data_IF_929420711703
#
_entry.id   IF_929420711703
#
_cell.length_a   1.000
_cell.length_b   1.000
_cell.length_c   1.000
_cell.angle_alpha   90.00
_cell.angle_beta   90.00
_cell.angle_gamma   90.00
#
_symmetry.space_group_name_H-M   'P 1'
#
loop_
_entity.id
_entity.type
_entity.pdbx_description
1 polymer ?
#
# COMPACT_ATOMS: atom_id res chain seq x y z
N UNK A 1 27.12 -20.99 2.99
CA UNK A 1 27.04 -20.18 3.43
C UNK A 1 27.15 -18.75 2.43
N UNK A 2 27.52 -18.60 1.54
CA UNK A 2 27.50 -17.25 0.82
C UNK A 2 26.59 -17.33 -0.38
N UNK A 3 26.39 -18.37 -1.11
CA UNK A 3 25.12 -18.63 -1.62
C UNK A 3 24.04 -18.08 -0.78
N UNK A 4 23.81 -18.74 0.56
CA UNK A 4 22.20 -18.65 1.35
C UNK A 4 22.02 -16.90 1.65
N UNK A 5 23.28 -16.36 2.28
CA UNK A 5 23.62 -15.18 2.62
C UNK A 5 23.20 -14.16 1.27
N UNK A 6 23.58 -14.29 -0.11
CA UNK A 6 23.55 -13.51 -1.19
C UNK A 6 21.67 -13.83 -1.52
N UNK A 7 21.10 -14.93 -1.58
CA UNK A 7 19.59 -15.56 -1.63
C UNK A 7 18.89 -14.63 -0.76
N UNK A 8 19.31 -14.39 0.51
CA UNK A 8 18.38 -14.06 1.48
C UNK A 8 18.40 -12.27 1.12
N UNK A 9 19.79 -11.50 0.88
CA UNK A 9 20.19 -10.49 0.53
C UNK A 9 18.82 -9.91 -0.60
N UNK A 10 19.08 -10.38 -1.62
CA UNK A 10 18.30 -10.64 -2.77
C UNK A 10 16.48 -10.77 -2.43
N UNK A 11 16.93 -11.05 -1.59
CA UNK A 11 15.33 -11.54 -1.07
C UNK A 11 14.95 -10.57 -0.93
N UNK A 12 15.50 -10.13 0.56
CA UNK A 12 14.87 -8.50 1.25
C UNK A 12 15.14 -7.42 0.46
N UNK A 13 15.81 -7.30 -0.37
CA UNK A 13 15.76 -6.13 -1.52
C UNK A 13 14.31 -6.02 -2.13
N UNK A 14 14.25 -7.76 -2.45
CA UNK A 14 12.97 -7.76 -3.51
C UNK A 14 11.59 -7.21 -2.82
N UNK A 15 11.62 -7.87 -1.28
CA UNK A 15 10.42 -7.57 -0.40
C UNK A 15 10.52 -5.52 -0.14
N UNK A 16 11.99 -5.37 0.04
CA UNK A 16 11.58 -3.84 0.69
C UNK A 16 11.78 -2.86 -0.78
N UNK A 17 11.65 -3.42 -2.13
CA UNK A 17 11.31 -2.41 -3.16
C UNK A 17 9.85 -2.68 -3.82
N UNK A 18 9.11 -3.79 -3.48
CA UNK A 18 7.87 -4.49 -3.32
C UNK A 18 6.78 -3.38 -2.20
N UNK A 19 7.80 -3.40 -1.00
CA UNK A 19 6.90 -3.06 0.09
C UNK A 19 6.88 -1.19 -0.01
N UNK A 20 8.06 -0.47 -0.69
CA UNK A 20 8.32 0.79 -1.15
C UNK A 20 7.40 1.31 -2.41
N UNK A 21 6.82 0.29 -2.75
CA UNK A 21 6.04 0.61 -4.00
C UNK A 21 4.22 0.49 -3.43
N UNK A 22 4.05 -0.29 -2.56
CA UNK A 22 3.13 -0.16 -1.65
C UNK A 22 2.94 1.21 -1.36
N UNK A 23 4.20 1.73 -0.17
CA UNK A 23 4.05 3.19 0.02
C UNK A 23 3.56 4.30 -0.70
N UNK A 24 4.39 4.26 -1.85
CA UNK A 24 4.20 5.25 -3.19
C UNK A 24 2.74 4.70 -3.01
N UNK A 25 1.97 3.94 -3.23
CA UNK A 25 0.69 3.88 -3.65
C UNK A 25 -0.54 4.18 -2.62
N UNK A 26 0.36 3.58 -1.40
CA UNK A 26 -0.88 4.68 0.15
C UNK A 26 -0.66 6.13 0.29
N UNK A 27 0.80 6.60 -0.26
CA UNK A 27 0.43 7.90 -0.02
C UNK A 27 -0.36 8.63 -1.13
N UNK A 28 -0.15 8.17 -2.32
CA UNK A 28 -1.35 8.63 -3.50
C UNK A 28 -2.72 8.28 -3.62
N UNK A 29 -2.89 7.08 -2.57
CA UNK A 29 -3.99 7.16 -2.16
C UNK A 29 -4.87 7.93 -0.55
N UNK A 30 -3.58 8.40 -0.06
CA UNK A 30 -3.84 9.65 1.35
C UNK A 30 -4.77 10.71 0.68
N UNK A 31 -3.93 11.25 -0.20
CA UNK A 31 -4.14 12.53 -1.51
C UNK A 31 -5.57 12.58 -1.87
N UNK A 32 -5.77 11.30 -2.45
CA UNK A 32 -6.87 11.04 -3.57
C UNK A 32 -8.29 11.09 -1.78
N UNK A 33 -8.33 10.15 -0.63
CA UNK A 33 -8.89 10.63 0.07
C UNK A 33 -9.18 11.68 0.76
N UNK A 34 -8.30 12.86 1.02
CA UNK A 34 -8.21 14.01 1.43
C UNK A 34 -9.05 14.64 0.12
N UNK A 35 -9.00 14.43 -1.18
CA UNK A 35 -9.64 15.34 -2.04
C UNK A 35 -11.10 14.73 -2.32
N UNK A 36 -11.40 13.74 -1.84
CA UNK A 36 -12.76 12.76 -1.78
C UNK A 36 -13.77 13.36 -0.46
N UNK A 37 -13.00 13.69 0.58
CA UNK A 37 -13.37 14.17 1.64
C UNK A 37 -13.87 15.88 1.24
N UNK A 38 -12.89 16.24 0.61
CA UNK A 38 -12.84 17.62 0.32
C UNK A 38 -14.29 17.50 -0.47
N UNK A 39 -14.41 16.80 -1.61
CA UNK A 39 -15.87 16.69 -2.16
C UNK A 39 -16.87 16.54 -1.37
N UNK A 40 -17.32 16.03 -0.09
CA UNK A 40 -17.84 15.64 0.20
C UNK A 40 -18.50 16.71 1.42
N UNK A 41 -17.87 17.34 1.36
CA UNK A 41 -17.68 18.83 1.94
C UNK A 41 -18.18 19.79 1.68
N UNK A 42 -17.77 20.13 0.40
CA UNK A 42 -18.06 20.88 -0.44
C UNK A 42 -19.30 20.59 -0.87
N UNK A 43 -19.92 18.91 -1.01
CA UNK A 43 -21.54 18.96 -1.15
C UNK A 43 -22.03 19.13 0.09
N UNK A 44 -21.48 18.93 1.37
CA UNK A 44 -22.30 19.45 2.46
C UNK A 44 -22.55 20.75 2.42
N UNK A 45 -21.28 21.82 2.05
CA UNK A 45 -21.62 23.26 2.19
C UNK A 45 -22.37 23.79 0.99
N UNK A 46 -22.91 22.65 -0.38
CA UNK A 46 -23.71 23.40 -1.35
C UNK A 46 -25.38 23.09 -0.57
N UNK A 47 -25.60 21.88 -0.15
CA UNK A 47 -27.12 21.63 1.09
C UNK A 47 -27.24 23.21 1.68
N UNK A 48 -26.37 23.81 2.78
CA UNK A 48 -26.17 24.42 3.56
C UNK A 48 -26.49 25.81 2.84
N UNK A 49 -25.63 26.21 2.19
CA UNK A 49 -26.27 27.54 1.12
C UNK A 49 -27.24 27.41 0.67
N UNK A 50 -28.02 26.44 0.13
CA UNK A 50 -29.20 26.50 -0.83
C UNK A 50 -30.00 26.58 0.34
N UNK A 51 -30.41 26.00 1.58
CA UNK A 51 -31.34 25.96 2.82
C UNK A 51 -30.98 27.41 3.32
N UNK A 52 -30.02 28.01 3.27
CA UNK A 52 -29.82 29.48 3.90
C UNK A 52 -29.74 30.28 2.91
N UNK A 53 -29.49 30.34 1.97
CA UNK A 53 -29.98 31.36 0.67
C UNK A 53 -31.43 31.10 0.19
N UNK A 54 -32.16 30.39 0.99
CA UNK A 54 -33.69 29.61 0.14
C UNK A 54 -33.64 29.29 -1.33
N UNK A 55 -32.38 29.04 -2.10
CA UNK A 55 -32.19 28.61 -3.58
C UNK A 55 -31.22 27.89 -3.92
N UNK A 56 -31.75 26.53 -4.58
CA UNK A 56 -30.98 25.86 -4.87
C UNK A 56 -30.67 25.29 -6.74
N UNK A 57 -30.89 26.46 -6.88
CA UNK A 57 -31.01 26.64 -8.59
C UNK A 57 -29.49 26.01 -8.51
N UNK A 58 -28.37 26.06 -8.22
CA UNK A 58 -27.49 25.64 -8.39
C UNK A 58 -26.85 24.61 -8.09
N UNK A 59 -27.33 23.74 -7.27
CA UNK A 59 -27.26 22.54 -6.86
C UNK A 59 -27.12 21.65 -7.63
N UNK A 60 -27.95 21.05 -8.86
CA UNK A 60 -27.48 20.07 -9.54
C UNK A 60 -26.19 20.27 -10.40
N UNK A 61 -26.16 21.40 -11.05
CA UNK A 61 -24.67 22.03 -11.12
C UNK A 61 -23.40 21.49 -10.63
N UNK A 62 -23.59 21.80 -9.25
CA UNK A 62 -22.36 21.55 -8.00
C UNK A 62 -22.46 20.35 -7.91
N UNK A 63 -23.96 19.46 -8.06
CA UNK A 63 -23.59 17.97 -8.01
C UNK A 63 -22.74 17.03 -9.20
N UNK A 64 -23.41 17.86 -10.19
CA UNK A 64 -22.75 17.07 -11.22
C UNK A 64 -21.37 16.83 -11.32
N UNK A 65 -20.55 18.55 -11.05
CA UNK A 65 -19.01 18.23 -10.74
C UNK A 65 -18.50 17.83 -9.58
N UNK A 66 -19.48 17.87 -8.31
CA UNK A 66 -18.86 16.55 -7.48
C UNK A 66 -18.34 15.14 -7.96
N UNK A 67 -19.72 14.63 -8.76
CA UNK A 67 -19.49 13.15 -9.18
C UNK A 67 -18.96 12.97 -10.18
N UNK A 68 -18.50 14.10 -11.08
CA UNK A 68 -17.34 14.03 -12.29
C UNK A 68 -16.67 13.98 -11.33
N UNK A 69 -15.76 14.90 -10.70
CA UNK A 69 -14.24 14.67 -9.55
C UNK A 69 -14.05 13.15 -9.18
N UNK A 70 -14.93 13.34 -8.35
CA UNK A 70 -15.11 11.59 -7.63
C UNK A 70 -14.90 10.31 -8.35
N UNK A 71 -15.49 10.63 -9.37
CA UNK A 71 -15.58 9.49 -10.33
C UNK A 71 -14.17 9.58 -11.00
N UNK A 72 -13.56 10.70 -11.75
CA UNK A 72 -12.37 10.93 -11.73
C UNK A 72 -11.15 10.41 -10.87
N UNK A 73 -11.20 10.58 -9.37
CA UNK A 73 -10.72 10.30 -8.39
C UNK A 73 -10.99 8.12 -8.18
N UNK A 74 -11.91 8.09 -8.38
CA UNK A 74 -12.39 7.06 -8.12
C UNK A 74 -11.84 5.75 -9.33
N UNK A 75 -11.56 6.29 -10.86
CA UNK A 75 -11.46 5.76 -11.78
C UNK A 75 -9.99 5.97 -11.68
N UNK A 76 -8.82 6.32 -10.69
CA UNK A 76 -7.54 6.58 -11.21
C UNK A 76 -7.04 5.34 -11.16
N UNK A 77 -5.75 5.61 -12.23
CA UNK A 77 -4.98 4.05 -12.11
C UNK A 77 -3.62 4.12 -12.22
N UNK A 78 -2.69 3.35 -11.54
CA UNK A 78 -1.13 3.35 -11.31
C UNK A 78 -0.48 3.44 -12.48
N UNK A 79 0.91 3.60 -12.82
CA UNK A 79 1.81 3.78 -13.56
C UNK A 79 1.28 2.54 -14.76
N UNK A 80 1.34 1.44 -14.18
CA UNK A 80 1.00 0.19 -15.70
C UNK A 80 -0.73 0.22 -15.71
N UNK A 81 -1.34 1.30 -15.85
CA UNK A 81 -2.82 1.23 -15.71
C UNK A 81 -4.07 0.63 -15.32
N UNK A 82 -3.59 -0.13 -13.81
CA UNK A 82 -4.52 -1.07 -13.07
C UNK A 82 -5.43 0.70 -12.57
N UNK A 83 -6.28 0.07 -11.79
CA UNK A 83 -7.49 0.67 -11.04
C UNK A 83 -6.89 0.86 -10.03
N UNK A 84 -6.72 1.93 -9.13
CA UNK A 84 -6.21 1.83 -7.58
C UNK A 84 -7.68 1.72 -6.50
N UNK A 85 -8.41 1.58 -6.79
CA UNK A 85 -9.49 1.87 -6.12
C UNK A 85 -10.38 0.25 -6.96
N UNK A 86 -9.96 -0.78 -7.96
CA UNK A 86 -10.60 -1.84 -8.16
C UNK A 86 -10.42 -2.67 -6.96
N UNK A 87 -9.47 -3.25 -6.21
CA UNK A 87 -9.31 -4.16 -5.43
C UNK A 87 -8.66 -5.74 -6.36
N UNK A 88 -9.21 -6.52 -6.42
CA UNK A 88 -8.64 -7.84 -7.34
C UNK A 88 -8.99 -7.51 -8.62
N UNK A 89 -10.25 -6.59 -8.79
CA UNK A 89 -10.59 -6.66 -10.18
C UNK A 89 -9.99 -4.72 -10.35
N UNK A 90 -8.85 -4.82 -11.04
CA UNK A 90 -8.51 -3.54 -11.50
C UNK A 90 -7.75 -3.35 -12.73
N UNK A 91 -8.59 -4.21 -13.48
CA UNK A 91 -8.66 -3.78 -15.00
C UNK A 91 -9.87 -3.40 -15.90
N UNK A 92 -10.94 -3.01 -15.05
CA UNK A 92 -12.42 -2.01 -15.51
C UNK A 92 -12.38 -1.17 -14.31
N UNK A 93 -12.53 0.02 -14.76
CA UNK A 93 -13.13 1.29 -13.92
C UNK A 93 -13.78 0.42 -12.89
N UNK A 94 -13.60 1.41 -11.49
CA UNK A 94 -14.53 0.55 -10.27
C UNK A 94 -15.61 1.64 -10.12
N UNK A 95 -16.15 2.49 -11.00
CA UNK A 95 -17.27 3.30 -10.71
C UNK A 95 -17.79 3.51 -12.31
N UNK A 96 -18.79 3.23 -12.64
CA UNK A 96 -19.39 2.75 -14.18
C UNK A 96 -20.17 3.87 -14.15
N UNK A 97 -20.77 5.11 -13.44
CA UNK A 97 -21.32 6.37 -14.08
C UNK A 97 -21.34 7.23 -14.16
N UNK A 98 -21.06 8.34 -14.88
CA UNK A 98 -20.85 9.66 -15.50
C UNK A 98 -21.51 10.90 -15.04
N UNK A 99 -22.76 10.34 -15.31
CA UNK A 99 -23.87 11.71 -15.04
C UNK A 99 -24.95 11.15 -13.79
N UNK A 100 -25.38 12.59 -13.09
CA UNK A 100 -25.99 12.21 -12.02
C UNK A 100 -27.43 11.75 -12.72
N UNK A 101 -28.17 11.73 -14.12
CA UNK A 101 -29.18 11.04 -14.50
C UNK A 101 -28.81 9.54 -14.74
N UNK A 102 -27.96 9.05 -15.13
CA UNK A 102 -27.83 7.73 -14.72
C UNK A 102 -27.76 7.03 -13.30
N UNK A 103 -26.65 7.96 -12.18
CA UNK A 103 -26.95 7.62 -11.23
C UNK A 103 -28.38 7.47 -10.46
N UNK A 104 -29.33 8.68 -10.79
CA UNK A 104 -30.63 8.38 -10.75
C UNK A 104 -31.42 7.15 -10.87
N UNK A 105 -30.97 6.76 -11.81
CA UNK A 105 -31.66 5.79 -13.02
C UNK A 105 -31.12 4.30 -12.09
N UNK A 106 -30.43 4.03 -11.65
CA UNK A 106 -29.66 3.08 -10.80
C UNK A 106 -30.98 2.34 -9.57
N UNK A 107 -31.22 1.22 -9.34
CA UNK A 107 -32.44 0.21 -8.68
C UNK A 107 -31.03 0.96 -7.29
N UNK A 108 -29.97 0.45 -7.02
CA UNK A 108 -29.43 1.00 -5.97
C UNK A 108 -27.90 1.22 -6.26
N UNK A 109 -27.29 2.08 -5.26
CA UNK A 109 -26.06 2.77 -5.37
C UNK A 109 -24.60 1.94 -5.38
N UNK A 110 -25.45 0.46 -5.53
CA UNK A 110 -24.64 -0.64 -5.09
C UNK A 110 -24.04 -1.00 -6.59
N UNK A 111 -25.05 -0.57 -7.81
CA UNK A 111 -24.74 -0.94 -9.38
C UNK A 111 -24.18 0.06 -9.87
N UNK A 112 -23.53 0.89 -8.98
CA UNK A 112 -22.55 2.11 -9.65
C UNK A 112 -21.26 1.87 -9.68
N UNK A 113 -20.90 0.69 -9.34
CA UNK A 113 -19.34 -0.21 -8.72
C UNK A 113 -19.95 -1.17 -9.46
N UNK A 114 -18.06 -1.15 -10.26
CA UNK A 114 -17.45 -2.55 -10.39
C UNK A 114 -16.38 -2.65 -10.25
N UNK A 115 -15.81 -2.70 -8.45
CA UNK A 115 -14.50 -2.96 -8.55
C UNK A 115 -15.00 -4.45 -7.91
N UNK A 116 -13.61 -5.38 -6.96
CA UNK A 116 -13.42 -6.40 -6.89
C UNK A 116 -14.22 -6.13 -5.33
N UNK A 117 -14.51 -7.60 -4.80
CA UNK A 117 -14.77 -7.73 -2.89
C UNK A 117 -13.70 -7.45 -1.97
N UNK A 118 -12.02 -8.10 -2.67
CA UNK A 118 -11.17 -8.22 -1.85
C UNK A 118 -10.25 -6.93 -1.97
N UNK A 119 -9.19 -6.82 -1.25
CA UNK A 119 -8.39 -5.69 -1.29
C UNK A 119 -7.04 -6.55 -1.67
N UNK A 120 -6.36 -5.55 -2.66
CA UNK A 120 -4.87 -6.39 -2.85
C UNK A 120 -4.00 -6.74 -1.60
N UNK A 121 -3.01 -7.29 -1.70
CA UNK A 121 -2.06 -7.64 -0.21
C UNK A 121 -0.44 -7.63 -1.22
N UNK A 122 -0.18 -6.72 -0.54
CA UNK A 122 1.82 -6.48 -0.57
C UNK A 122 1.72 -8.08 0.11
N UNK A 123 3.43 -8.57 -0.23
CA UNK A 123 3.97 -9.49 0.74
C UNK A 123 5.44 -8.80 1.45
N UNK A 124 5.25 -8.05 2.33
CA UNK A 124 6.14 -7.42 2.95
C UNK A 124 7.14 -7.94 3.87
N UNK A 125 7.45 -9.45 3.57
CA UNK A 125 8.17 -10.37 4.23
C UNK A 125 8.08 -11.65 4.17
N UNK A 126 9.05 -12.67 4.72
CA UNK A 126 8.50 -14.05 4.55
C UNK A 126 7.77 -14.72 5.14
N UNK A 127 6.29 -14.72 4.85
CA UNK A 127 4.98 -15.18 5.39
C UNK A 127 4.67 -14.16 6.18
N UNK A 128 4.89 -12.75 5.76
CA UNK A 128 4.07 -11.59 6.17
C UNK A 128 3.58 -10.90 4.68
N UNK A 129 2.31 -10.47 5.06
CA UNK A 129 1.66 -10.10 4.00
C UNK A 129 0.84 -8.76 4.84
N UNK A 130 0.35 -7.64 4.18
CA UNK A 130 -0.30 -6.14 4.30
C UNK A 130 -1.25 -5.83 3.24
N UNK A 131 -2.22 -5.81 3.59
CA UNK A 131 -3.59 -5.16 3.23
C UNK A 131 -3.61 -4.33 2.68
N UNK A 132 -3.39 -3.82 1.05
CA UNK A 132 -3.53 -2.23 0.81
C UNK A 132 -4.58 -1.80 -0.15
N UNK A 133 -4.56 -0.71 0.11
CA UNK A 133 -5.66 -0.56 -1.00
C UNK A 133 -6.95 0.20 -0.42
N UNK A 134 -7.94 0.95 -0.99
CA UNK A 134 -9.43 0.70 -0.64
C UNK A 134 -10.16 0.40 -1.72
N UNK A 135 -11.46 0.16 -1.76
CA UNK A 135 -12.90 -0.64 -2.83
C UNK A 135 -13.05 1.08 -2.96
N UNK A 136 -13.18 1.33 -4.27
CA UNK A 136 -14.38 2.11 -4.79
C UNK A 136 -15.61 2.40 -3.61
N UNK A 137 -16.32 1.38 -3.86
CA UNK A 137 -17.60 0.85 -3.27
C UNK A 137 -17.53 1.09 -1.56
N UNK A 138 -16.09 1.31 -1.10
CA UNK A 138 -15.88 1.40 0.39
C UNK A 138 -15.96 2.83 0.89
N UNK A 139 -15.60 3.60 0.19
CA UNK A 139 -15.34 5.01 0.19
C UNK A 139 -16.17 5.90 -0.76
N UNK A 140 -16.83 5.28 -2.10
CA UNK A 140 -17.43 6.32 -2.65
C UNK A 140 -19.14 5.60 -2.77
N UNK A 141 -19.98 4.70 -2.00
CA UNK A 141 -20.82 4.48 -1.66
C UNK A 141 -21.37 5.47 -0.90
N UNK A 142 -21.59 6.08 0.56
CA UNK A 142 -22.09 7.58 0.44
C UNK A 142 -22.17 9.25 -0.07
N UNK A 143 -21.04 8.82 -0.43
CA UNK A 143 -21.22 9.93 -1.39
C UNK A 143 -21.85 9.76 -2.53
N UNK A 144 -22.11 8.85 -3.60
CA UNK A 144 -22.42 8.45 -4.36
C UNK A 144 -24.03 8.54 -4.20
N UNK A 145 -24.62 7.83 -2.95
CA UNK A 145 -25.94 7.83 -2.47
C UNK A 145 -26.03 9.26 -2.51
N UNK A 146 -25.72 10.02 -1.76
CA UNK A 146 -26.27 11.45 -1.43
C UNK A 146 -26.58 12.08 -3.07
N UNK A 147 -26.04 11.95 -3.95
CA UNK A 147 -25.93 12.52 -5.30
C UNK A 147 -26.84 11.91 -5.87
N UNK A 148 -26.85 10.23 -5.86
CA UNK A 148 -28.39 9.83 -6.60
C UNK A 148 -29.74 10.48 -5.73
N UNK A 149 -29.57 10.75 -4.53
CA UNK A 149 -30.73 10.88 -3.71
C UNK A 149 -31.24 12.30 -4.76
N UNK A 150 -29.99 13.23 -4.24
CA UNK A 150 -30.21 14.59 -4.79
C UNK A 150 -30.91 14.80 -6.31
N UNK A 151 -29.94 14.02 -7.02
CA UNK A 151 -30.78 13.46 -8.62
C UNK A 151 -31.96 13.72 -8.51
N UNK A 152 -32.63 12.09 -7.78
CA UNK A 152 -33.81 10.99 -8.21
C UNK A 152 -34.70 12.40 -7.23
N UNK A 153 -34.30 13.41 -6.62
CA UNK A 153 -35.54 13.99 -6.15
C UNK A 153 -35.63 15.19 -7.21
N UNK A 154 -34.15 15.65 -7.47
CA UNK A 154 -34.59 16.95 -8.82
C UNK A 154 -35.35 16.61 -9.40
N UNK A 155 -35.00 15.20 -10.28
CA UNK A 155 -36.00 14.45 -11.29
C UNK A 155 -37.47 14.43 -11.06
N UNK A 156 -37.91 14.35 -9.86
CA UNK A 156 -39.80 13.82 -9.19
C UNK A 156 -39.99 15.11 -9.75
N UNK A 157 -41.50 15.13 -9.23
CA UNK A 157 -42.69 16.19 -9.42
C UNK A 157 -42.42 17.22 -8.52
N UNK A 158 -41.57 17.11 -7.76
CA UNK A 158 -41.73 18.11 -6.19
C UNK A 158 -40.11 18.51 -6.39
N UNK A 159 -39.24 18.54 -6.98
CA UNK A 159 -37.79 18.64 -7.13
C UNK A 159 -37.55 19.84 -7.85
N UNK A 160 -36.78 19.84 -8.91
CA UNK A 160 -36.52 21.04 -9.97
C UNK A 160 -36.08 21.72 -9.78
N UNK A 161 -34.77 21.61 -9.04
CA UNK A 161 -34.35 22.79 -7.88
C UNK A 161 -34.11 24.06 -9.18
N UNK A 162 -33.38 23.92 -10.29
CA UNK A 162 -33.05 24.81 -11.19
C UNK A 162 -34.24 25.75 -11.97
N UNK A 163 -35.42 25.37 -11.95
CA UNK A 163 -36.39 26.42 -12.17
C UNK A 163 -37.57 26.80 -11.01
N UNK A 164 -36.90 26.66 -10.08
CA UNK A 164 -37.16 27.76 -8.56
C UNK A 164 -36.28 28.48 -8.48
N UNK A 165 -36.78 29.63 -7.90
CA UNK A 165 -35.97 30.80 -7.49
C UNK A 165 -36.04 30.79 -5.83
N UNK A 166 -36.82 30.45 -5.61
CA UNK A 166 -37.17 29.82 -4.20
C UNK A 166 -37.76 28.70 -3.76
N UNK A 167 -36.98 27.62 -2.59
CA UNK A 167 -36.99 26.42 -2.33
C UNK A 167 -39.06 26.07 -1.66
N UNK A 168 -39.30 25.16 -2.55
CA UNK A 168 -40.53 24.81 -1.96
C UNK A 168 -40.67 24.22 -0.49
N UNK A 169 -41.57 23.95 0.41
CA UNK A 169 -41.07 22.99 1.12
C UNK A 169 -40.76 21.96 1.57
N UNK A 170 -41.43 21.04 0.00
CA UNK A 170 -40.41 19.42 -0.18
C UNK A 170 -38.94 19.39 -0.71
N UNK A 171 -38.34 20.48 -1.25
CA UNK A 171 -37.54 20.89 -1.25
C UNK A 171 -36.45 21.36 -0.04
N UNK A 172 -36.99 22.10 0.78
CA UNK A 172 -36.29 22.30 2.09
C UNK A 172 -36.66 21.40 3.17
N UNK A 173 -37.75 20.41 3.08
CA UNK A 173 -37.77 19.49 4.45
C UNK A 173 -36.43 18.13 3.46
N UNK A 174 -36.35 17.80 2.22
CA UNK A 174 -35.77 16.85 1.44
C UNK A 174 -33.84 17.74 1.91
N UNK A 175 -33.47 18.76 1.62
CA UNK A 175 -32.52 19.36 1.99
C UNK A 175 -31.69 18.96 3.32
N UNK A 176 -32.66 19.30 3.96
CA UNK A 176 -32.37 19.19 5.67
C UNK A 176 -32.37 17.66 6.14
N UNK A 177 -33.01 16.73 5.40
CA UNK A 177 -32.68 15.40 5.37
C UNK A 177 -31.40 14.76 4.64
N UNK A 178 -30.78 15.65 3.84
CA UNK A 178 -29.74 15.04 3.05
C UNK A 178 -28.35 15.90 4.13
N UNK A 179 -28.78 16.99 4.86
CA UNK A 179 -27.59 17.68 4.95
C UNK A 179 -26.61 16.53 6.16
N UNK A 180 -27.31 15.85 7.43
CA UNK A 180 -26.88 14.61 8.13
C UNK A 180 -25.79 13.72 7.51
N UNK A 181 -26.25 13.62 6.21
CA UNK A 181 -25.67 12.27 5.32
C UNK A 181 -24.63 12.85 4.65
N UNK A 182 -24.51 14.13 4.26
CA UNK A 182 -23.28 14.84 3.97
C UNK A 182 -22.49 14.95 4.50
N UNK A 183 -22.92 15.10 5.91
CA UNK A 183 -21.87 15.37 7.34
C UNK A 183 -21.14 13.85 7.39
N UNK A 184 -21.68 12.70 7.66
CA UNK A 184 -21.83 11.36 7.52
C UNK A 184 -20.55 11.11 6.36
N UNK A 185 -20.83 11.19 5.29
CA UNK A 185 -20.21 11.29 4.37
C UNK A 185 -18.41 11.46 4.55
N UNK A 186 -18.08 12.46 5.10
CA UNK A 186 -17.17 13.58 4.99
C UNK A 186 -16.34 12.81 6.59
N UNK A 187 -17.59 12.46 7.18
CA UNK A 187 -16.71 11.48 8.46
C UNK A 187 -15.82 10.14 8.19
N UNK A 188 -16.69 9.42 7.54
CA UNK A 188 -16.52 8.34 7.41
C UNK A 188 -15.09 8.53 6.07
N UNK A 189 -15.27 9.21 5.16
CA UNK A 189 -14.02 9.98 4.29
C UNK A 189 -12.78 9.77 4.69
N UNK A 190 -12.64 10.80 6.13
CA UNK A 190 -11.75 10.48 7.23
C UNK A 190 -11.56 10.28 7.87
N UNK A 191 -12.31 8.89 8.77
CA UNK A 191 -12.11 7.46 8.94
C UNK A 191 -11.32 6.67 8.05
N UNK A 192 -11.56 6.95 6.75
CA UNK A 192 -10.50 5.83 6.10
C UNK A 192 -9.23 6.54 5.22
N UNK A 193 -9.11 7.88 4.94
CA UNK A 193 -7.63 8.75 5.54
C UNK A 193 -7.26 8.37 6.38
N UNK A 194 -7.74 7.78 7.54
CA UNK A 194 -6.53 7.41 9.03
C UNK A 194 -6.49 6.30 9.04
N UNK A 195 -7.57 5.26 8.23
CA UNK A 195 -7.05 3.93 8.08
C UNK A 195 -5.82 3.51 7.36
N UNK A 196 -5.96 4.64 6.04
CA UNK A 196 -4.97 4.07 4.90
C UNK A 196 -3.85 4.87 5.40
N UNK A 197 -3.76 5.99 6.56
CA UNK A 197 -2.60 6.57 7.44
C UNK A 197 -1.95 5.04 8.33
N UNK A 198 -2.88 4.66 8.61
CA UNK A 198 -2.39 2.98 9.68
C UNK A 198 -1.47 2.15 8.31
N UNK A 199 -2.38 1.70 7.17
CA UNK A 199 -1.38 0.96 6.27
C UNK A 199 0.12 1.54 6.08
N UNK A 200 0.22 2.34 4.97
CA UNK A 200 1.11 3.46 5.42
C UNK A 200 2.20 3.74 5.99
N UNK A 201 1.86 3.80 7.34
CA UNK A 201 3.37 3.73 8.47
C UNK A 201 3.33 2.22 8.77
N UNK A 202 2.89 0.91 9.07
CA UNK A 202 2.96 -0.20 8.71
C UNK A 202 3.59 -0.63 7.59
N UNK A 203 3.76 -0.43 6.24
CA UNK A 203 4.15 -0.48 4.61
C UNK A 203 6.08 0.31 4.93
N UNK A 204 5.56 1.64 5.44
CA UNK A 204 7.15 1.96 6.14
C UNK A 204 7.98 1.24 7.42
N UNK A 205 7.32 1.08 8.10
CA UNK A 205 8.44 0.02 8.89
C UNK A 205 8.60 -1.45 8.62
N UNK A 206 7.99 -1.58 7.92
CA UNK A 206 7.93 -3.14 6.65
C UNK A 206 9.30 -2.86 5.94
N UNK A 207 8.91 -1.90 5.25
CA UNK A 207 10.36 -1.17 4.32
C UNK A 207 11.61 -1.21 4.95
N UNK A 208 11.50 -0.25 5.74
CA UNK A 208 12.91 0.08 7.02
C UNK A 208 13.27 -1.05 7.21
N UNK A 209 12.57 -2.52 7.89
CA UNK A 209 12.96 -3.84 8.36
C UNK A 209 13.53 -4.38 7.49
N UNK A 210 12.99 -4.26 6.30
CA UNK A 210 14.28 -5.36 4.93
C UNK A 210 14.94 -4.43 4.50
N UNK A 211 15.19 -2.98 4.75
CA UNK A 211 16.52 -2.46 4.23
C UNK A 211 17.32 -2.84 5.08
N UNK A 212 17.12 -2.35 6.73
CA UNK A 212 18.38 -3.28 7.52
C UNK A 212 18.67 -4.51 7.47
N UNK A 213 17.74 -5.43 7.15
CA UNK A 213 18.23 -7.20 6.48
C UNK A 213 18.68 -7.25 5.30
N UNK A 214 18.49 -6.48 4.22
CA UNK A 214 19.25 -6.43 3.38
C UNK A 214 20.36 -5.71 3.08
N UNK A 215 21.20 -5.12 4.54
CA UNK A 215 22.31 -4.24 4.20
C UNK A 215 22.78 -5.10 5.33
N UNK A 216 22.41 -6.14 6.10
CA UNK A 216 23.18 -6.98 7.01
C UNK A 216 23.78 -8.16 6.19
N UNK A 217 22.70 -8.59 5.54
CA UNK A 217 23.10 -9.58 4.47
C UNK A 217 24.05 -9.28 3.57
N UNK A 218 24.41 -8.59 2.95
CA UNK A 218 25.41 -7.81 2.15
C UNK A 218 26.63 -7.70 3.19
N UNK A 219 26.37 -7.10 3.44
CA UNK A 219 27.99 -6.96 4.96
C UNK A 219 28.38 -8.29 5.05
N UNK A 220 27.71 -9.36 5.38
CA UNK A 220 27.72 -10.99 5.54
C UNK A 220 28.23 -10.93 4.32
N UNK A 221 27.40 -11.06 2.96
CA UNK A 221 28.62 -11.47 1.94
C UNK A 221 30.05 -11.07 1.86
N UNK A 222 29.82 -9.36 1.93
CA UNK A 222 31.15 -8.56 1.92
C UNK A 222 32.06 -9.50 2.65
N UNK A 223 31.87 -9.56 4.09
CA UNK A 223 33.11 -10.17 4.92
C UNK A 223 33.33 -11.53 4.27
N UNK A 224 32.46 -12.37 3.58
CA UNK A 224 32.97 -14.14 3.22
C UNK A 224 33.95 -13.52 2.03
N UNK A 225 33.29 -12.73 1.02
CA UNK A 225 33.76 -12.54 -0.27
C UNK A 225 35.53 -12.01 0.27
N UNK A 226 35.04 -10.68 1.09
CA UNK A 226 36.57 -10.05 1.13
C UNK A 226 37.72 -10.53 2.18
N UNK A 227 37.92 -11.76 2.30
CA UNK A 227 38.76 -12.25 3.17
C UNK A 227 40.08 -12.23 2.31
N UNK A 228 40.65 -11.54 3.21
CA UNK A 228 42.28 -10.82 2.93
C UNK A 228 42.98 -11.79 2.18
N UNK A 229 43.28 -12.16 0.91
CA UNK A 229 44.24 -13.03 0.44
C UNK A 229 45.52 -13.10 0.71
N UNK A 230 46.27 -12.06 1.18
CA UNK A 230 47.42 -12.34 1.76
C UNK A 230 47.22 -12.67 3.58
N UNK A 231 46.60 -12.27 3.92
CA UNK A 231 46.28 -12.71 5.17
C UNK A 231 46.14 -14.21 5.19
N UNK A 232 45.22 -14.99 3.94
CA UNK A 232 45.06 -16.19 4.18
C UNK A 232 46.23 -17.18 3.36
N UNK A 233 47.41 -16.36 2.17
CA UNK A 233 48.26 -16.98 2.29
C UNK A 233 49.32 -17.11 3.07
N UNK A 234 49.53 -16.14 4.30
CA UNK A 234 50.28 -15.84 5.04
C UNK A 234 49.68 -17.13 6.00
N UNK A 235 48.64 -17.14 6.39
CA UNK A 235 48.17 -18.09 7.31
C UNK A 235 48.62 -19.65 6.68
N UNK A 236 48.19 -19.60 5.36
CA UNK A 236 49.01 -21.01 4.73
C UNK A 236 50.44 -21.18 5.09
N UNK A 237 51.24 -20.17 4.41
CA UNK A 237 52.52 -20.81 4.56
C UNK A 237 52.98 -20.90 6.03
N UNK A 238 52.56 -20.23 6.86
CA UNK A 238 53.13 -20.83 8.00
C UNK A 238 52.14 -22.25 8.71
N UNK A 239 51.04 -22.28 8.68
CA UNK A 239 50.48 -23.77 8.33
C UNK A 239 51.56 -24.68 7.67
N UNK A 240 51.96 -24.46 6.24
CA UNK A 240 52.94 -25.50 5.53
C UNK A 240 54.19 -25.92 6.45
N UNK A 241 55.25 -24.42 7.26
CA UNK A 241 56.05 -24.25 7.56
C UNK A 241 56.19 -25.23 8.56
N UNK A 242 54.79 -25.38 9.68
CA UNK A 242 54.46 -25.83 10.90
C UNK A 242 54.17 -27.36 10.40
N UNK A 243 53.54 -27.59 9.30
CA UNK A 243 53.71 -28.88 9.20
C UNK A 243 55.05 -29.49 8.44
N UNK A 244 55.96 -28.64 7.77
CA UNK A 244 57.33 -29.56 7.55
C UNK A 244 57.99 -29.00 8.89
N UNK A 245 57.64 -28.49 9.65
CA UNK A 245 58.55 -28.63 11.05
C UNK A 245 58.89 -29.83 12.23
N UNK A 246 56.72 -30.08 12.26
CA UNK A 246 56.05 -31.44 12.87
C UNK A 246 56.65 -32.55 11.63
N UNK A 247 56.96 -32.64 10.49
CA UNK A 247 57.35 -34.13 9.39
C UNK A 247 58.97 -33.87 10.23
N UNK A 248 60.26 -32.64 10.29
CA UNK A 248 61.19 -33.09 10.56
C UNK A 248 61.60 -33.50 12.15
N UNK A 249 60.66 -33.53 12.77
CA UNK A 249 60.74 -33.55 14.53
C UNK A 249 60.30 -34.92 14.18
N UNK A 250 59.34 -35.58 13.58
CA UNK A 250 58.71 -36.63 13.30
C UNK A 250 60.14 -37.65 13.29
N UNK A 251 60.68 -37.22 11.75
CA UNK A 251 61.99 -38.14 11.34
C UNK A 251 62.97 -38.26 12.17
N UNK A 252 63.22 -37.02 13.47
CA UNK A 252 64.03 -37.03 13.92
C UNK A 252 63.89 -38.06 15.17
N UNK A 253 62.40 -38.32 15.86
CA UNK A 253 62.16 -39.01 16.27
C UNK A 253 62.49 -40.53 16.04
N UNK A 254 61.95 -40.73 14.93
CA UNK A 254 61.82 -41.87 14.08
C UNK A 254 63.14 -42.32 14.14
N UNK A 255 64.43 -41.83 13.75
CA UNK A 255 66.00 -42.00 14.13
C UNK A 255 66.42 -42.21 15.36
N UNK A 256 65.82 -41.14 16.45
CA UNK A 256 66.50 -41.58 17.67
C UNK A 256 65.48 -43.23 18.15
N UNK A 257 65.69 -44.32 17.49
CA UNK A 257 64.90 -45.75 17.75
C UNK A 257 65.83 -46.01 19.23
N UNK A 258 64.36 -46.46 20.14
CA UNK A 258 64.29 -47.06 21.38
C UNK A 258 65.84 -48.49 21.02
N UNK A 259 66.23 -48.61 19.89
CA UNK A 259 67.36 -49.62 19.88
C UNK A 259 68.23 -49.45 19.78
N UNK A 260 69.07 -47.87 20.15
CA UNK A 260 70.44 -47.39 19.75
C UNK A 260 70.71 -47.28 22.15
N UNK A 261 69.75 -47.31 22.56
CA UNK A 261 69.66 -47.49 24.23
C UNK A 261 69.67 -48.63 24.88
N UNK A 262 69.12 -49.97 24.09
CA UNK A 262 69.70 -51.16 24.55
C UNK A 262 70.97 -51.54 24.64
N UNK A 263 71.37 -51.65 25.74
CA UNK A 263 73.00 -52.16 25.76
C UNK A 263 72.92 -53.71 24.93
N UNK A 264 73.94 -54.20 24.22
CA UNK A 264 74.35 -55.28 23.62
C UNK A 264 74.53 -56.69 24.59
N UNK A 265 73.76 -57.57 24.32
CA UNK A 265 74.09 -58.68 25.48
C UNK A 265 75.35 -58.84 25.45
N UNK A 266 75.73 -59.07 26.78
CA UNK A 266 76.85 -59.39 26.50
C UNK A 266 76.90 -61.55 26.69
N UNK A 267 77.69 -61.85 25.74
CA UNK A 267 77.87 -63.51 25.94
C UNK A 267 78.78 -63.92 26.49
#
# INVERSE_FOLDING_TARGET
VLEAAQTASARATAYQSNTQMAVNQADLQDTQLTALSGLASQLQKAISDALANNDASTLPTQAQSILDQATQILNSTDANGNYLYGGEKDNTPPVTVSTLSQLAGLTSVSDAFDNGTEKKSVQVGSGQSVQIGVLASDVGTNLLQTLKDIAGFDAGPTGNFAGSTTLTSAQNDFLTSELPQAVTTATNLNTATAANGYVYNSLQDAATNQGTLSTLYSGFVSSIQNVDPATAITQLNANQTALQAALQVTAQLGQVSLLNYLPAPTG
#
